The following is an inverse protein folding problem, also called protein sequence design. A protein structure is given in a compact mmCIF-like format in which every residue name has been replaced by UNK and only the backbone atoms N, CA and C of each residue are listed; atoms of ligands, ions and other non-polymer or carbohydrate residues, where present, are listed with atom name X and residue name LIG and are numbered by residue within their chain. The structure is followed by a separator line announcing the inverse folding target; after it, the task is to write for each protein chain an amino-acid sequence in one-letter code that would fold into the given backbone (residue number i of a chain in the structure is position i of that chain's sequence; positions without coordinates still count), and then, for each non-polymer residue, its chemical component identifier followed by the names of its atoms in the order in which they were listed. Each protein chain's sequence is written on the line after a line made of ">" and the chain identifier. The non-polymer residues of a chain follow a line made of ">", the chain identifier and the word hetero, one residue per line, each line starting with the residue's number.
data_IF_848640195187
#
_entry.id   IF_848640195187
#
_cell.length_a   1.000
_cell.length_b   1.000
_cell.length_c   1.000
_cell.angle_alpha   90.00
_cell.angle_beta   90.00
_cell.angle_gamma   90.00
#
_symmetry.space_group_name_H-M   'P 1'
#
loop_
_entity.id
_entity.type
_entity.pdbx_description
1 polymer ?
#
# COMPACT_ATOMS: atom_id res chain seq x y z
N UNK A 1 -23.93 26.67 -35.46
CA UNK A 1 -23.32 26.36 -33.74
C UNK A 1 -22.60 24.59 -33.32
N UNK A 2 -21.48 24.74 -33.49
CA UNK A 2 -21.16 23.57 -34.28
C UNK A 2 -21.03 22.57 -33.10
N UNK A 3 -20.79 21.25 -33.89
CA UNK A 3 -21.41 19.99 -33.57
C UNK A 3 -19.82 19.35 -33.03
N UNK A 4 -19.05 19.91 -32.49
CA UNK A 4 -17.66 19.24 -32.45
C UNK A 4 -17.57 17.85 -32.21
N UNK A 5 -17.73 16.98 -33.73
CA UNK A 5 -17.23 15.30 -33.20
C UNK A 5 -16.57 15.03 -32.30
N UNK A 6 -16.55 14.50 -31.41
CA UNK A 6 -16.12 13.67 -30.83
C UNK A 6 -15.50 12.12 -31.41
N UNK A 7 -14.61 12.78 -32.76
CA UNK A 7 -13.49 11.30 -33.47
C UNK A 7 -13.34 10.47 -32.55
N UNK A 8 -13.19 9.12 -32.62
CA UNK A 8 -12.35 7.99 -31.61
C UNK A 8 -11.69 8.63 -31.64
N UNK A 9 -10.99 9.05 -30.25
CA UNK A 9 -10.07 8.70 -29.78
C UNK A 9 -8.90 7.42 -30.26
N UNK A 10 -7.67 8.25 -30.88
CA UNK A 10 -6.82 6.59 -31.02
C UNK A 10 -6.86 5.87 -29.91
N UNK A 11 -7.55 4.23 -29.69
CA UNK A 11 -6.48 3.62 -28.70
C UNK A 11 -5.60 3.82 -28.16
N UNK A 12 -5.44 3.94 -27.14
CA UNK A 12 -3.87 4.00 -26.85
C UNK A 12 -3.62 1.78 -26.86
N UNK A 13 -3.07 1.91 -27.66
CA UNK A 13 -1.91 0.26 -27.52
C UNK A 13 -1.71 -0.12 -26.31
N UNK A 14 -2.75 -1.39 -25.80
CA UNK A 14 -2.38 -2.34 -24.74
C UNK A 14 -0.57 -2.49 -24.41
N UNK A 15 -0.11 -2.23 -23.18
CA UNK A 15 1.43 -2.99 -23.61
C UNK A 15 1.61 -4.05 -23.84
N UNK A 16 0.32 -5.09 -23.89
CA UNK A 16 0.89 -6.44 -24.33
C UNK A 16 0.82 -6.36 -25.95
N UNK A 17 -0.09 -5.24 -27.08
CA UNK A 17 0.17 -5.23 -27.95
C UNK A 17 1.34 -4.12 -28.65
N UNK A 18 2.09 -3.77 -27.95
CA UNK A 18 3.54 -3.12 -28.47
C UNK A 18 4.26 -4.63 -29.03
N UNK A 19 5.06 -4.22 -29.87
CA UNK A 19 5.80 -4.67 -30.45
C UNK A 19 7.29 -4.75 -29.75
N UNK A 20 8.16 -5.94 -29.35
CA UNK A 20 9.42 -5.80 -28.89
C UNK A 20 10.06 -4.46 -29.02
N UNK A 21 10.50 -4.47 -30.49
CA UNK A 21 11.28 -3.20 -31.27
C UNK A 21 10.12 -1.79 -30.55
N UNK A 22 8.61 -1.96 -30.67
CA UNK A 22 8.56 -0.45 -30.33
C UNK A 22 8.57 -0.32 -28.88
N UNK A 23 8.71 -1.30 -27.74
CA UNK A 23 8.76 -1.40 -26.71
C UNK A 23 9.96 -0.64 -25.96
N UNK A 24 11.30 -1.34 -26.43
CA UNK A 24 12.73 -0.92 -26.51
C UNK A 24 12.62 0.07 -26.75
N UNK A 25 12.18 1.17 -28.05
CA UNK A 25 12.47 2.20 -28.33
C UNK A 25 11.80 3.43 -27.72
N UNK A 26 10.73 3.12 -26.86
CA UNK A 26 9.79 4.02 -25.84
C UNK A 26 10.35 3.94 -24.83
N UNK A 27 11.38 2.72 -24.29
CA UNK A 27 12.23 2.98 -23.04
C UNK A 27 13.52 3.46 -22.99
N UNK A 28 13.99 3.47 -24.76
CA UNK A 28 15.38 3.57 -24.48
C UNK A 28 14.72 5.84 -24.18
N UNK A 29 14.09 6.06 -25.09
CA UNK A 29 13.70 7.77 -25.15
C UNK A 29 13.53 8.13 -23.56
N UNK A 30 12.50 6.95 -23.03
CA UNK A 30 12.62 7.84 -21.60
C UNK A 30 13.89 7.63 -20.55
N UNK A 31 14.79 7.07 -20.77
CA UNK A 31 16.08 6.31 -20.30
C UNK A 31 17.09 7.74 -20.89
N UNK A 32 16.91 8.50 -22.12
CA UNK A 32 17.60 9.57 -22.22
C UNK A 32 16.80 10.74 -21.31
N UNK A 33 15.65 10.77 -21.47
CA UNK A 33 14.83 12.14 -20.68
C UNK A 33 15.62 11.70 -19.23
N UNK A 34 15.67 10.24 -18.90
CA UNK A 34 15.82 10.53 -17.42
C UNK A 34 17.63 10.64 -16.79
N UNK A 35 18.29 10.40 -18.13
CA UNK A 35 19.62 11.09 -18.30
C UNK A 35 19.61 12.73 -17.53
N UNK A 36 18.97 13.09 -18.50
CA UNK A 36 19.07 15.07 -18.35
C UNK A 36 18.62 15.29 -17.20
N UNK A 37 17.09 14.29 -16.53
CA UNK A 37 16.06 14.99 -15.96
C UNK A 37 16.37 14.88 -14.31
N UNK A 38 16.75 13.18 -14.27
CA UNK A 38 16.86 12.38 -13.48
C UNK A 38 15.40 12.45 -13.13
N UNK A 39 14.35 12.07 -13.81
CA UNK A 39 13.06 11.99 -13.44
C UNK A 39 12.42 10.57 -14.66
N UNK A 40 11.76 9.92 -13.74
CA UNK A 40 11.48 8.70 -13.92
C UNK A 40 10.05 9.52 -14.46
N UNK A 41 9.60 9.98 -15.53
CA UNK A 41 8.20 10.20 -16.36
C UNK A 41 7.45 9.43 -16.16
N UNK A 42 6.02 10.27 -15.88
CA UNK A 42 5.04 9.56 -16.62
C UNK A 42 4.74 8.62 -17.76
N UNK A 43 4.57 7.59 -18.07
CA UNK A 43 4.47 7.04 -19.24
C UNK A 43 4.10 7.18 -20.13
N UNK A 44 2.83 8.78 -20.70
CA UNK A 44 2.09 8.47 -21.04
C UNK A 44 1.35 8.05 -22.26
N UNK A 45 2.57 7.55 -23.46
CA UNK A 45 2.39 6.13 -24.43
C UNK A 45 1.99 5.21 -23.94
N UNK A 46 2.04 5.03 -21.97
CA UNK A 46 1.66 3.41 -21.81
C UNK A 46 0.11 3.41 -21.35
N UNK A 47 0.53 4.54 -20.58
CA UNK A 47 -1.29 5.03 -19.58
C UNK A 47 -2.36 5.66 -20.16
N UNK A 48 -1.89 6.39 -21.35
CA UNK A 48 -2.38 7.63 -22.43
C UNK A 48 -2.50 8.93 -21.45
N UNK A 49 -3.24 9.90 -21.79
CA UNK A 49 -2.88 11.27 -21.18
C UNK A 49 -3.06 11.04 -19.78
N UNK A 50 -2.74 12.23 -19.43
CA UNK A 50 -3.03 12.30 -17.69
C UNK A 50 -4.10 12.89 -17.48
N UNK A 51 -5.35 11.93 -16.28
CA UNK A 51 -6.56 12.63 -15.84
C UNK A 51 -6.64 13.20 -15.05
N UNK A 52 -5.79 12.94 -14.01
CA UNK A 52 -5.62 14.31 -12.68
C UNK A 52 -4.89 15.17 -12.65
N UNK A 53 -3.56 15.34 -12.05
CA UNK A 53 -2.70 16.47 -11.90
C UNK A 53 -1.42 15.56 -11.95
N UNK A 54 -0.65 15.80 -13.01
CA UNK A 54 0.57 15.31 -12.73
C UNK A 54 1.73 15.71 -11.70
N UNK A 55 1.45 15.35 -10.62
CA UNK A 55 2.55 15.34 -9.26
C UNK A 55 3.87 14.74 -9.55
N UNK A 56 4.88 15.55 -8.93
CA UNK A 56 6.35 14.79 -9.16
C UNK A 56 7.08 15.11 -7.92
N UNK A 57 7.38 13.98 -7.41
CA UNK A 57 8.18 13.74 -5.73
C UNK A 57 9.61 13.75 -5.75
N UNK A 58 10.77 13.81 -5.37
CA UNK A 58 12.10 13.58 -5.13
C UNK A 58 11.69 11.83 -4.17
N UNK A 59 12.54 11.65 -4.95
CA UNK A 59 12.77 9.92 -4.20
C UNK A 59 14.29 9.53 -3.96
N UNK A 60 14.70 8.93 -2.80
CA UNK A 60 15.74 8.72 -3.02
C UNK A 60 16.54 7.19 -2.89
N UNK A 61 17.59 6.57 -3.16
CA UNK A 61 17.94 5.26 -3.40
C UNK A 61 17.50 4.93 -4.39
N UNK A 62 17.06 5.42 -5.56
CA UNK A 62 16.68 5.02 -7.05
C UNK A 62 17.63 5.95 -8.16
N UNK A 63 17.98 5.27 -9.25
CA UNK A 63 18.27 3.80 -9.05
C UNK A 63 19.26 3.17 -8.87
N UNK A 64 20.04 3.94 -7.84
CA UNK A 64 21.18 2.76 -6.75
C UNK A 64 21.04 3.66 -5.86
N UNK A 65 21.67 2.58 -5.07
CA UNK A 65 21.91 3.18 -3.30
C UNK A 65 22.03 4.58 -3.31
N UNK A 66 22.27 5.27 -2.52
CA UNK A 66 22.60 7.14 -2.13
C UNK A 66 22.28 7.93 -3.51
N UNK A 67 21.60 7.47 -4.27
CA UNK A 67 21.21 8.73 -5.35
C UNK A 67 19.63 8.90 -5.24
N UNK A 68 19.97 10.65 -5.70
CA UNK A 68 18.12 11.26 -5.87
C UNK A 68 17.48 11.07 -7.36
N UNK A 69 16.57 11.14 -7.52
CA UNK A 69 15.66 10.90 -8.33
C UNK A 69 14.23 11.89 -8.33
N UNK A 70 13.23 11.71 -9.21
CA UNK A 70 11.85 12.22 -9.22
C UNK A 70 10.81 10.86 -9.97
N UNK A 71 9.64 11.07 -8.97
CA UNK A 71 9.36 10.31 -9.79
C UNK A 71 8.32 11.30 -10.28
N UNK A 72 7.38 11.23 -11.69
CA UNK A 72 6.12 11.96 -12.06
C UNK A 72 4.99 10.90 -12.15
N UNK A 73 3.72 11.12 -11.11
CA UNK A 73 2.44 10.24 -11.23
C UNK A 73 1.19 11.15 -11.64
N UNK A 74 0.55 10.39 -12.08
CA UNK A 74 -0.93 11.14 -12.41
C UNK A 74 -2.25 10.79 -11.40
N UNK A 75 -2.77 11.72 -10.57
CA UNK A 75 -2.82 11.46 -9.16
C UNK A 75 -4.51 11.03 -9.25
N UNK A 76 -4.88 10.64 -10.83
CA UNK A 76 -6.08 10.33 -10.56
C UNK A 76 -6.43 9.07 -10.97
N UNK A 77 -4.69 7.87 -11.01
CA UNK A 77 -4.45 6.75 -11.27
C UNK A 77 -3.63 6.79 -10.12
N UNK A 78 -3.51 7.26 -9.45
CA UNK A 78 -2.86 6.83 -7.73
C UNK A 78 -3.63 6.46 -6.64
N UNK A 79 -3.19 5.58 -6.27
CA UNK A 79 -4.09 5.08 -4.31
C UNK A 79 -2.37 5.53 -3.34
N UNK A 80 -3.04 6.07 -2.10
CA UNK A 80 -2.37 5.86 -1.20
C UNK A 80 -2.50 4.70 -0.23
N UNK A 81 -2.17 3.86 0.01
CA UNK A 81 -2.28 2.37 0.56
C UNK A 81 -2.16 2.24 2.30
N UNK A 82 -3.19 2.90 3.06
CA UNK A 82 -2.94 2.77 4.57
C UNK A 82 -2.73 1.20 5.15
N UNK A 83 -2.02 0.98 5.24
CA UNK A 83 -1.71 -0.82 5.25
C UNK A 83 -1.86 -1.10 6.87
N UNK A 84 -3.16 -2.19 7.71
CA UNK A 84 -3.18 -2.33 8.46
C UNK A 84 -3.00 -1.55 10.21
N UNK A 85 -3.43 -0.51 10.03
CA UNK A 85 -3.31 0.78 11.07
C UNK A 85 -4.47 -0.20 12.11
N UNK A 86 -4.32 -0.99 12.41
CA UNK A 86 -5.82 -1.37 13.53
C UNK A 86 -5.01 -1.61 14.92
N UNK A 87 -5.77 -1.68 15.72
CA UNK A 87 -5.64 -1.40 17.45
C UNK A 87 -4.79 -2.97 17.77
N UNK A 88 -4.94 -3.79 17.05
CA UNK A 88 -4.13 -5.31 17.36
C UNK A 88 -3.03 -5.19 16.52
N UNK A 89 -2.59 -4.27 15.62
CA UNK A 89 -1.16 -3.88 15.93
C UNK A 89 -0.42 -2.70 16.07
N UNK A 90 -1.00 -1.59 16.70
CA UNK A 90 -0.48 -0.67 17.22
C UNK A 90 -0.95 -0.27 18.49
N UNK A 91 -2.03 -0.93 18.87
CA UNK A 91 -3.22 -0.69 20.46
C UNK A 91 -2.57 -1.36 21.43
N UNK A 92 -2.97 -1.24 22.56
CA UNK A 92 -2.66 -1.92 24.24
C UNK A 92 -4.10 -2.86 23.87
N UNK A 93 -3.33 -4.63 24.20
CA UNK A 93 -4.02 -5.46 24.20
C UNK A 93 -4.64 -5.65 22.87
N UNK A 94 -3.63 -5.48 22.26
CA UNK A 94 -3.45 -6.14 20.52
C UNK A 94 -2.84 -7.38 20.26
N UNK A 95 -2.97 -7.72 19.33
CA UNK A 95 -2.30 -9.04 18.84
C UNK A 95 -0.59 -8.49 18.73
N UNK A 96 -0.22 -7.25 18.67
CA UNK A 96 1.20 -6.97 18.61
C UNK A 96 1.49 -7.04 19.96
N UNK A 97 0.99 -6.57 20.71
CA UNK A 97 1.76 -6.08 22.27
C UNK A 97 1.43 -7.28 23.07
N UNK A 98 0.31 -8.36 22.94
CA UNK A 98 -0.12 -9.73 23.32
C UNK A 98 1.52 -10.65 23.33
N UNK A 99 2.38 -10.34 22.17
CA UNK A 99 3.71 -11.04 21.77
C UNK A 99 4.45 -9.77 22.18
N UNK A 100 4.36 -9.01 22.77
CA UNK A 100 5.44 -8.39 23.96
C UNK A 100 6.32 -7.49 23.17
N UNK A 101 5.69 -7.06 22.32
CA UNK A 101 6.65 -5.89 21.25
C UNK A 101 6.26 -4.86 21.64
N UNK A 102 7.08 -3.41 21.27
CA UNK A 102 7.29 -2.09 21.63
C UNK A 102 6.26 -1.82 20.39
N UNK A 103 5.34 -1.15 21.32
CA UNK A 103 4.36 -0.37 20.60
C UNK A 103 4.39 0.82 20.35
N UNK A 104 5.54 1.58 20.43
CA UNK A 104 5.78 2.60 19.90
C UNK A 104 6.92 2.66 18.64
N UNK A 105 7.23 1.34 18.41
CA UNK A 105 7.34 1.46 16.92
C UNK A 105 6.51 1.39 15.60
N UNK A 106 5.51 0.91 16.30
CA UNK A 106 4.39 0.40 15.17
C UNK A 106 3.43 1.34 15.55
N UNK A 107 3.16 2.17 16.77
CA UNK A 107 2.40 3.63 16.68
C UNK A 107 2.75 4.89 16.07
N UNK A 108 4.34 4.81 15.47
CA UNK A 108 5.18 5.52 15.72
C UNK A 108 4.66 6.65 14.47
N UNK A 109 4.33 5.81 13.08
CA UNK A 109 3.53 5.84 12.03
C UNK A 109 2.73 6.76 12.16
N UNK A 110 1.57 7.29 12.92
CA UNK A 110 -0.16 7.34 13.35
C UNK A 110 -0.11 9.11 13.16
N UNK A 111 0.69 9.39 13.08
CA UNK A 111 0.55 11.43 13.33
C UNK A 111 1.19 11.44 11.58
N UNK A 112 2.61 10.93 10.91
CA UNK A 112 2.91 11.28 9.95
C UNK A 112 1.60 10.53 9.19
N UNK A 113 1.22 9.42 8.96
CA UNK A 113 -0.19 8.75 8.08
C UNK A 113 -1.20 9.80 8.05
N UNK A 114 -1.42 10.49 9.09
CA UNK A 114 -2.25 11.56 9.12
C UNK A 114 -2.30 12.65 8.33
N UNK A 115 -1.09 13.18 8.75
CA UNK A 115 -0.59 14.51 7.93
C UNK A 115 -1.00 14.29 6.54
N UNK A 116 -0.14 13.08 5.76
CA UNK A 116 -0.38 12.43 4.56
C UNK A 116 -1.75 12.29 3.92
N UNK A 117 -2.72 11.48 5.33
CA UNK A 117 -4.22 11.65 4.88
C UNK A 117 -4.69 12.80 4.48
N UNK A 118 -4.25 13.58 5.23
CA UNK A 118 -5.22 15.37 5.65
C UNK A 118 -4.54 15.63 4.11
N UNK A 119 -3.68 15.64 3.55
CA UNK A 119 -2.76 16.36 2.34
C UNK A 119 -3.65 15.75 1.33
N UNK A 120 -3.71 14.09 0.92
CA UNK A 120 -4.53 13.46 0.08
C UNK A 120 -6.13 14.12 0.14
N UNK A 121 -6.74 13.68 1.05
CA UNK A 121 -8.11 14.16 1.10
C UNK A 121 -8.70 15.85 0.25
N UNK A 122 -7.83 16.33 1.18
CA UNK A 122 -8.04 17.92 0.84
C UNK A 122 -7.33 17.86 -0.53
N UNK A 123 -6.43 17.93 -0.73
CA UNK A 123 -5.49 18.26 -2.02
C UNK A 123 -5.66 17.79 -3.03
N UNK A 124 -6.16 16.70 -3.60
CA UNK A 124 -5.94 15.39 -4.20
C UNK A 124 -7.56 14.41 -4.74
N UNK A 125 -7.05 14.34 -6.00
CA UNK A 125 -8.21 13.20 -6.22
C UNK A 125 -7.54 12.04 -6.12
N UNK A 126 -6.15 11.94 -5.61
CA UNK A 126 -5.52 10.18 -5.35
C UNK A 126 -6.45 9.63 -4.48
N UNK A 127 -6.94 8.12 -4.31
CA UNK A 127 -7.70 7.02 -4.16
C UNK A 127 -7.32 7.03 -2.35
N UNK A 128 -7.64 6.86 -1.55
CA UNK A 128 -7.33 6.37 -0.50
C UNK A 128 -8.14 4.98 -0.45
N UNK A 129 -6.96 3.91 0.05
CA UNK A 129 -7.50 2.41 0.14
C UNK A 129 -6.58 1.76 1.65
N UNK A 130 -7.69 1.03 2.41
CA UNK A 130 -7.25 0.81 3.72
C UNK A 130 -6.93 -0.90 3.26
N UNK A 131 -6.34 -1.12 4.35
CA UNK A 131 -6.14 -2.49 4.26
C UNK A 131 -6.13 -2.95 6.03
N UNK A 132 -6.99 -4.15 6.11
CA UNK A 132 -7.14 -4.67 7.93
C UNK A 132 -6.71 -6.35 7.43
N UNK A 133 -5.75 -6.83 8.01
CA UNK A 133 -5.66 -8.07 7.97
C UNK A 133 -6.47 -8.64 9.60
N UNK A 134 -7.46 -9.59 8.96
CA UNK A 134 -8.00 -11.00 10.14
C UNK A 134 -8.95 -11.55 9.00
N UNK A 135 -9.14 -12.44 10.00
CA UNK A 135 -9.94 -13.88 9.77
C UNK A 135 -11.52 -13.82 9.73
N UNK A 136 -12.26 -14.38 9.41
CA UNK A 136 -13.99 -14.98 9.03
C UNK A 136 -13.55 -15.58 11.06
N UNK A 137 -15.77 -14.78 11.32
CA UNK A 137 -15.58 -15.34 12.60
C UNK A 137 -15.08 -16.66 12.59
N UNK A 138 -15.16 -17.98 11.87
CA UNK A 138 -15.28 -18.92 12.15
C UNK A 138 -14.05 -19.65 11.64
N UNK A 139 -12.78 -18.52 11.67
CA UNK A 139 -11.40 -19.04 11.26
C UNK A 139 -11.65 -19.84 9.98
N UNK A 140 -12.46 -19.96 9.27
CA UNK A 140 -12.04 -21.06 7.97
C UNK A 140 -11.21 -20.39 6.89
N UNK A 141 -10.55 -19.23 7.06
CA UNK A 141 -9.73 -18.64 6.50
C UNK A 141 -8.55 -18.47 7.14
N UNK A 142 -8.33 -19.50 8.07
CA UNK A 142 -6.94 -19.05 9.12
C UNK A 142 -6.12 -20.63 8.39
N UNK A 143 -4.89 -20.39 8.19
CA UNK A 143 -4.15 -21.41 8.16
C UNK A 143 -3.82 -21.76 9.28
N UNK A 144 -3.47 -23.64 9.98
CA UNK A 144 -3.17 -24.18 11.15
C UNK A 144 -1.93 -23.47 11.03
N UNK A 145 -0.92 -23.19 10.70
CA UNK A 145 0.46 -22.66 10.86
C UNK A 145 0.53 -21.87 11.48
N UNK A 146 0.00 -20.74 11.20
CA UNK A 146 -0.43 -19.10 11.34
C UNK A 146 -1.42 -19.37 12.78
N UNK A 147 -2.04 -19.65 12.80
CA UNK A 147 -2.64 -20.19 14.44
C UNK A 147 -2.06 -20.61 15.32
N UNK A 148 -0.80 -21.83 15.33
CA UNK A 148 -0.05 -22.20 16.05
C UNK A 148 0.90 -21.14 16.07
N UNK A 149 1.47 -20.66 15.53
CA UNK A 149 2.82 -19.85 15.52
C UNK A 149 2.13 -18.29 16.35
N UNK A 150 0.97 -17.87 16.43
CA UNK A 150 0.32 -17.37 16.81
C UNK A 150 0.10 -17.42 18.29
N UNK A 151 -0.52 -18.76 18.71
CA UNK A 151 -0.36 -19.20 20.12
C UNK A 151 1.19 -19.30 20.89
N UNK A 152 1.73 -19.77 20.25
CA UNK A 152 3.08 -20.03 20.60
C UNK A 152 3.73 -18.45 21.04
N UNK A 153 3.99 -17.67 20.48
CA UNK A 153 4.73 -16.55 20.44
C UNK A 153 3.48 -15.74 21.53
N UNK A 154 2.53 -15.98 21.85
CA UNK A 154 1.23 -15.35 22.70
C UNK A 154 1.37 -15.92 24.19
N UNK A 155 2.14 -17.32 24.19
CA UNK A 155 2.46 -17.74 25.44
C UNK A 155 1.25 -18.56 25.61
N UNK A 156 0.08 -18.71 24.69
CA UNK A 156 -1.16 -19.64 24.88
C UNK A 156 -2.21 -18.59 24.14
N UNK A 157 -1.94 -17.11 24.09
CA UNK A 157 -3.02 -16.28 23.57
C UNK A 157 -2.88 -16.18 21.94
N UNK A 158 -3.57 -16.61 20.95
CA UNK A 158 -3.27 -16.33 20.01
C UNK A 158 -4.18 -15.70 18.99
N UNK A 159 -4.50 -16.08 17.75
CA UNK A 159 -5.67 -15.64 17.11
C UNK A 159 -7.04 -16.19 16.89
N UNK A 160 -7.82 -15.42 17.05
CA UNK A 160 -9.09 -16.06 17.88
C UNK A 160 -9.57 -16.04 19.75
N UNK A 161 -8.50 -15.73 19.84
CA UNK A 161 -8.61 -15.67 21.76
C UNK A 161 -8.94 -14.05 21.74
N UNK A 162 -9.21 -14.26 22.96
CA UNK A 162 -10.16 -12.99 23.43
C UNK A 162 -8.85 -12.90 24.90
N UNK A 163 -7.74 -11.46 24.62
CA UNK A 163 -6.70 -11.47 25.92
C UNK A 163 -7.35 -10.63 27.03
N UNK A 164 -6.71 -10.33 28.07
CA UNK A 164 -7.58 -10.27 29.39
C UNK A 164 -7.22 -8.60 29.02
N UNK A 165 -7.93 -7.81 29.37
CA UNK A 165 -7.88 -6.72 28.55
C UNK A 165 -8.13 -5.85 27.22
N UNK A 166 -7.65 -6.93 26.68
CA UNK A 166 -8.37 -6.58 25.15
C UNK A 166 -9.82 -6.87 25.00
N UNK A 167 -10.02 -5.75 24.10
CA UNK A 167 -11.34 -5.55 23.42
C UNK A 167 -12.48 -6.27 22.18
N UNK A 168 -11.74 -7.41 21.94
CA UNK A 168 -12.12 -8.42 21.33
C UNK A 168 -11.31 -9.60 21.14
N UNK A 169 -11.91 -10.40 20.16
CA UNK A 169 -10.90 -11.75 19.53
C UNK A 169 -9.80 -11.26 18.71
N UNK A 170 -8.68 -11.66 18.95
CA UNK A 170 -7.25 -11.43 18.27
C UNK A 170 -7.35 -11.56 16.44
N UNK A 171 -7.39 -10.73 15.68
CA UNK A 171 -7.37 -10.59 14.07
C UNK A 171 -9.02 -10.98 13.62
N UNK A 172 -10.01 -11.15 14.73
CA UNK A 172 -10.91 -11.35 13.88
C UNK A 172 -12.23 -10.73 13.62
N UNK A 173 -12.58 -10.88 12.47
CA UNK A 173 -13.36 -9.39 11.63
C UNK A 173 -14.47 -9.11 12.45
N UNK A 174 -15.02 -8.04 12.56
CA UNK A 174 -15.90 -7.42 13.35
C UNK A 174 -16.13 -7.00 14.57
N UNK A 175 -14.56 -7.73 15.35
CA UNK A 175 -14.23 -7.10 16.58
C UNK A 175 -13.76 -6.02 16.92
N UNK A 176 -13.74 -5.17 18.12
CA UNK A 176 -13.38 -3.83 17.79
C UNK A 176 -12.00 -3.43 17.91
N UNK A 177 -11.05 -4.45 18.24
CA UNK A 177 -9.54 -4.54 18.43
C UNK A 177 -9.42 -4.64 16.84
N UNK A 178 -9.79 -5.45 16.00
CA UNK A 178 -9.25 -5.38 14.54
C UNK A 178 -9.50 -4.36 13.31
N UNK A 179 -10.58 -3.30 14.30
CA UNK A 179 -10.63 -2.08 13.60
C UNK A 179 -9.86 -1.28 13.28
N UNK A 180 -9.24 -0.50 11.90
CA UNK A 180 -8.43 0.56 11.83
C UNK A 180 -8.65 1.62 13.16
N UNK A 181 -7.69 2.23 13.48
CA UNK A 181 -7.55 2.98 14.92
C UNK A 181 -8.30 4.49 13.91
N UNK A 182 -9.15 5.01 15.89
CA UNK A 182 -9.99 6.04 15.12
C UNK A 182 -9.35 7.60 14.56
N UNK A 183 -8.01 7.53 14.40
CA UNK A 183 -6.86 8.40 14.44
C UNK A 183 -6.55 8.31 12.92
N UNK A 184 -7.27 7.09 12.04
CA UNK A 184 -7.16 6.81 10.67
C UNK A 184 -8.26 6.19 9.97
N UNK A 185 -9.33 6.64 10.46
CA UNK A 185 -10.76 6.31 10.01
C UNK A 185 -11.19 6.53 8.72
N UNK A 186 -11.36 5.79 8.38
CA UNK A 186 -11.73 5.44 6.59
C UNK A 186 -13.03 6.46 6.71
N UNK A 187 -13.01 7.49 5.66
CA UNK A 187 -13.99 8.37 5.08
C UNK A 187 -14.81 8.05 4.08
N UNK A 188 -16.31 8.17 4.04
CA UNK A 188 -16.90 8.22 2.90
C UNK A 188 -16.36 8.46 1.66
N UNK A 189 -16.40 7.17 0.76
CA UNK A 189 -15.68 7.19 -0.45
C UNK A 189 -14.51 6.29 -0.53
N UNK A 190 -13.68 6.11 0.66
CA UNK A 190 -12.74 5.70 0.78
C UNK A 190 -12.71 3.59 0.62
N UNK A 191 -11.89 3.17 0.58
CA UNK A 191 -12.15 2.09 0.22
C UNK A 191 -11.33 1.43 1.28
N UNK A 192 -12.03 0.22 1.98
CA UNK A 192 -11.36 -0.67 2.98
C UNK A 192 -11.69 -2.05 2.64
N UNK A 193 -10.03 -2.81 2.77
CA UNK A 193 -10.13 -4.15 2.17
C UNK A 193 -9.82 -5.05 3.26
N UNK A 194 -10.56 -5.89 2.98
CA UNK A 194 -9.88 -7.57 4.36
C UNK A 194 -9.00 -8.40 3.64
N UNK A 195 -8.30 -8.67 4.47
CA UNK A 195 -6.82 -9.43 3.91
C UNK A 195 -6.70 -10.85 5.01
N UNK A 196 -6.87 -12.08 4.74
CA UNK A 196 -6.77 -12.96 6.05
C UNK A 196 -5.29 -13.35 5.56
N UNK A 197 -4.29 -12.83 4.80
CA UNK A 197 -2.79 -12.58 4.65
C UNK A 197 -2.12 -11.58 4.74
N UNK A 198 -0.47 -11.64 4.82
CA UNK A 198 0.53 -10.80 4.72
C UNK A 198 0.00 -9.02 3.72
N UNK A 199 0.64 -10.71 2.43
CA UNK A 199 0.18 -9.54 1.10
C UNK A 199 -1.70 -9.84 0.94
N UNK A 200 -2.31 -8.47 -0.33
CA UNK A 200 -2.94 -8.17 0.08
C UNK A 200 -4.07 -8.89 -1.84
N UNK A 201 -2.93 -8.88 -2.51
CA UNK A 201 -3.61 -9.36 -3.80
C UNK A 201 -4.06 -11.17 -3.58
N UNK A 202 -3.60 -12.00 -3.37
CA UNK A 202 -4.03 -13.37 -3.81
C UNK A 202 -5.36 -13.83 -2.81
N UNK A 203 -5.45 -12.84 -1.79
CA UNK A 203 -6.65 -13.41 -0.73
C UNK A 203 -7.68 -11.67 -0.05
N UNK A 204 -7.97 -11.10 -1.04
CA UNK A 204 -8.46 -10.42 -1.46
C UNK A 204 -9.30 -9.78 -2.18
N UNK A 205 -9.65 -8.76 -2.48
CA UNK A 205 -10.19 -8.38 -3.67
C UNK A 205 -9.80 -6.84 -3.79
N UNK A 206 -8.20 -6.88 -3.60
CA UNK A 206 -7.31 -5.35 -3.73
C UNK A 206 -6.69 -5.33 -5.22
N UNK A 207 -6.60 -6.22 -5.97
CA UNK A 207 -6.14 -6.45 -7.45
C UNK A 207 -7.29 -5.79 -7.97
N UNK A 208 -8.24 -6.67 -7.83
CA UNK A 208 -9.59 -6.16 -8.38
C UNK A 208 -10.06 -4.71 -8.28
N UNK A 209 -9.96 -4.20 -7.10
CA UNK A 209 -10.25 -2.72 -6.92
C UNK A 209 -9.13 -2.02 -7.48
N UNK A 210 -7.99 -2.47 -7.43
CA UNK A 210 -7.03 -1.51 -8.03
C UNK A 210 -7.10 -1.33 -9.17
N UNK A 211 -7.70 -2.86 -10.05
CA UNK A 211 -7.52 -2.54 -11.67
C UNK A 211 -9.16 -1.24 -12.00
N UNK A 212 -9.93 -1.72 -11.42
CA UNK A 212 -11.61 -1.24 -11.54
C UNK A 212 -11.47 0.48 -11.63
N UNK A 213 -10.44 0.75 -9.79
CA UNK A 213 -10.00 2.04 -10.56
C UNK A 213 -9.13 2.59 -11.20
N UNK A 214 -8.67 1.84 -12.23
CA UNK A 214 -7.47 2.41 -12.77
C UNK A 214 -6.27 2.75 -12.53
N UNK A 215 -5.67 2.01 -11.31
CA UNK A 215 -4.84 3.07 -10.47
C UNK A 215 -3.68 2.29 -11.42
N UNK A 216 -2.46 3.10 -11.56
CA UNK A 216 -0.87 2.54 -12.05
C UNK A 216 0.04 2.77 -10.86
N UNK A 217 -0.34 3.39 -9.83
CA UNK A 217 0.87 4.28 -8.98
C UNK A 217 0.37 3.92 -7.88
N UNK A 218 1.22 3.41 -6.35
CA UNK A 218 0.68 2.81 -5.16
C UNK A 218 1.76 4.06 -4.35
N UNK A 219 0.89 4.82 -2.95
CA UNK A 219 2.05 5.06 -2.38
C UNK A 219 1.50 4.34 -1.21
N UNK A 220 2.73 3.48 -0.78
CA UNK A 220 2.94 2.58 0.76
C UNK A 220 2.90 3.52 1.73
N UNK A 221 1.94 3.11 2.87
CA UNK A 221 1.94 3.58 4.39
C UNK A 221 1.57 2.31 5.20
N UNK A 222 1.87 2.57 6.83
CA UNK A 222 1.12 1.93 7.63
C UNK A 222 2.19 0.76 8.04
N UNK A 223 1.84 -0.55 9.20
CA UNK A 223 2.79 -1.48 9.24
C UNK A 223 2.17 -3.11 9.44
N UNK A 224 2.98 -4.42 9.38
CA UNK A 224 4.42 -3.58 9.91
C UNK A 224 5.73 -3.31 8.25
N UNK A 225 6.40 -2.68 8.56
CA UNK A 225 7.15 -2.36 7.40
C UNK A 225 7.64 -3.59 6.25
N UNK A 226 8.20 -4.52 7.48
CA UNK A 226 9.03 -5.73 6.99
C UNK A 226 8.37 -6.79 6.54
N UNK A 227 7.08 -6.60 6.89
CA UNK A 227 5.96 -7.86 6.76
C UNK A 227 4.78 -7.26 5.82
N UNK A 228 3.80 -6.49 6.25
CA UNK A 228 2.64 -6.59 5.69
C UNK A 228 3.05 -5.68 4.38
N UNK A 229 3.40 -4.60 4.38
CA UNK A 229 3.67 -3.65 4.05
C UNK A 229 5.15 -4.02 2.51
N UNK A 230 5.85 -5.00 3.21
CA UNK A 230 6.86 -5.04 2.12
C UNK A 230 6.06 -6.43 1.12
N UNK A 231 5.38 -7.25 1.86
CA UNK A 231 5.22 -8.04 0.94
C UNK A 231 3.50 -7.63 -0.20
N UNK A 232 2.87 -6.75 0.60
CA UNK A 232 1.92 -5.85 -0.58
C UNK A 232 2.83 -5.29 -1.59
N UNK A 233 3.70 -4.48 -1.67
CA UNK A 233 4.40 -4.09 -2.00
C UNK A 233 5.42 -4.12 -3.62
N UNK A 234 6.00 -5.69 -3.06
CA UNK A 234 6.15 -6.90 -3.43
C UNK A 234 5.47 -7.63 -4.86
N UNK A 235 4.12 -7.68 -4.31
CA UNK A 235 3.06 -8.44 -4.64
C UNK A 235 2.52 -7.39 -6.42
N UNK A 236 2.99 -6.21 -5.39
CA UNK A 236 2.53 -4.83 -6.53
C UNK A 236 3.53 -4.63 -7.48
N UNK A 237 4.49 -4.42 -7.09
CA UNK A 237 5.84 -4.27 -8.11
C UNK A 237 5.72 -5.54 -9.19
N UNK A 238 5.39 -6.80 -8.98
CA UNK A 238 6.26 -7.97 -9.53
C UNK A 238 5.35 -7.95 -10.95
N UNK A 239 3.48 -7.35 -10.20
CA UNK A 239 2.75 -6.87 -11.90
C UNK A 239 2.70 -5.64 -12.20
N UNK A 240 3.67 -5.20 -12.30
CA UNK A 240 4.28 -3.44 -12.82
C UNK A 240 3.55 -2.64 -12.33
N UNK A 241 3.00 -2.13 -10.90
CA UNK A 241 2.65 -1.38 -10.55
C UNK A 241 3.84 -0.41 -9.73
N UNK A 242 4.15 0.61 -10.07
CA UNK A 242 4.76 1.79 -9.77
C UNK A 242 4.67 1.98 -8.10
N UNK A 243 5.69 1.51 -7.21
CA UNK A 243 5.32 1.34 -5.86
C UNK A 243 6.21 2.71 -5.18
N UNK A 244 5.48 3.93 -3.93
CA UNK A 244 6.52 4.62 -3.64
C UNK A 244 6.33 4.37 -1.78
N UNK A 245 7.57 4.03 -1.42
CA UNK A 245 7.17 3.95 0.56
C UNK A 245 7.79 5.31 1.16
N UNK A 246 6.35 5.89 1.79
CA UNK A 246 6.89 6.87 2.90
C UNK A 246 7.50 6.13 4.13
N UNK A 247 8.75 6.43 4.05
CA UNK A 247 9.32 6.06 5.50
C UNK A 247 8.80 6.26 6.87
N UNK A 248 8.76 7.47 6.91
CA UNK A 248 8.10 7.77 8.22
C UNK A 248 6.85 7.83 8.46
N UNK A 249 6.01 7.29 7.25
CA UNK A 249 4.63 7.06 7.69
C UNK A 249 4.70 4.84 7.28
N UNK A 250 5.46 4.48 7.96
CA UNK A 250 5.53 2.84 8.16
C UNK A 250 6.47 2.93 9.75
N UNK A 251 6.11 1.79 10.30
CA UNK A 251 6.89 1.22 11.76
C UNK A 251 7.22 -0.24 11.07
N UNK A 252 8.00 -0.72 11.96
CA UNK A 252 8.14 -2.64 12.54
C UNK A 252 7.91 -3.06 13.62
N UNK A 253 7.95 -4.22 14.07
CA UNK A 253 7.83 -4.68 15.56
C UNK A 253 9.61 -4.50 15.87
N UNK A 254 10.54 -4.45 15.21
CA UNK A 254 12.08 -4.41 15.73
C UNK A 254 12.63 -3.23 14.42
N UNK A 255 13.34 -2.30 15.18
CA UNK A 255 14.18 -1.05 14.45
C UNK A 255 15.28 -1.59 13.14
N UNK A 256 16.05 -3.10 13.55
CA UNK A 256 16.94 -3.39 12.57
C UNK A 256 15.98 -4.07 11.38
N UNK A 257 15.03 -4.57 11.70
CA UNK A 257 14.12 -5.63 10.45
C UNK A 257 13.41 -4.32 9.76
N UNK A 258 13.16 -3.22 10.09
CA UNK A 258 12.67 -1.73 9.78
C UNK A 258 13.77 -1.52 8.92
N UNK A 259 14.97 -0.97 9.60
CA UNK A 259 16.30 -0.77 9.01
C UNK A 259 16.24 -1.41 6.95
N UNK A 260 16.63 -2.49 7.64
CA UNK A 260 16.75 -3.83 6.41
C UNK A 260 15.20 -3.84 5.41
N UNK A 261 14.12 -3.88 5.77
CA UNK A 261 13.56 -3.68 4.87
C UNK A 261 13.32 -2.24 4.02
N UNK A 262 13.41 -1.35 4.74
CA UNK A 262 13.85 -0.07 3.62
C UNK A 262 14.81 0.07 2.71
N UNK A 263 16.00 -0.97 3.22
CA UNK A 263 16.92 -1.25 2.01
C UNK A 263 17.06 -1.97 1.20
N UNK A 264 15.66 -2.60 1.40
CA UNK A 264 15.39 -3.55 0.04
C UNK A 264 14.45 -3.11 -1.15
N UNK A 265 13.77 -2.09 -0.71
CA UNK A 265 13.09 -1.26 -1.58
C UNK A 265 14.17 -0.80 -2.69
#
# INVERSE_FOLDING_TARGET
>A
MDNESFGPKAKVKEDSELSKEEKLARVQEDYEIFLETHTFKFPSWLYGPVQGKLIKVEIEDCPNFGDKAFVEFDSARTAIIVVDMQVDFCGKNGYVDIMGYDLSLTAGPIKPIKNILDAVRNGTDIKVIHTREGHMPNLADLPYNKLLRSKIIGKGVGIGDKPEGGEGQLLVRGQKNWNIIDDLAPMDGEYVIDKSAKGAFAHSDFGVTLKKLGITHLIMTGITADVCVHTIMREANDIGYWCILLKDCTGATNQGNYDAAIKQI
#
